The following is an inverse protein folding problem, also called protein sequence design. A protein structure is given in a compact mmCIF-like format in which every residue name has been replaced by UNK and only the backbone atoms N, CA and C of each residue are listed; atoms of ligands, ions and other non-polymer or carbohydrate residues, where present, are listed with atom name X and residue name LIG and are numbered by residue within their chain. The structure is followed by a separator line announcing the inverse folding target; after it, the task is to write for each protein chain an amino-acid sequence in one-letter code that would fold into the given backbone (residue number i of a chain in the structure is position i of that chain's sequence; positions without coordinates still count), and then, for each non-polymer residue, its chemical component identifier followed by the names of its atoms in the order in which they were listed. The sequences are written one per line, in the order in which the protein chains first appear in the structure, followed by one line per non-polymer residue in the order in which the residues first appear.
data_IF_207198126755
#
_entry.id   IF_207198126755
#
_cell.length_a   1.000
_cell.length_b   1.000
_cell.length_c   1.000
_cell.angle_alpha   90.00
_cell.angle_beta   90.00
_cell.angle_gamma   90.00
#
_symmetry.space_group_name_H-M   'P 1'
#
loop_
_entity.id
_entity.type
_entity.pdbx_description
1 polymer ?
#
# COMPACT_ATOMS: atom_id res chain seq x y z
N UNK A 1 -25.01 72.45 -53.85
CA UNK A 1 -24.95 71.16 -52.32
C UNK A 1 -24.16 70.18 -52.35
N UNK A 2 -24.59 69.55 -53.23
CA UNK A 2 -24.67 68.19 -54.22
C UNK A 2 -22.66 68.09 -53.69
N UNK A 3 -21.88 68.54 -53.78
CA UNK A 3 -20.59 68.69 -53.36
C UNK A 3 -20.33 68.39 -52.44
N UNK A 4 -20.72 68.88 -50.86
CA UNK A 4 -20.15 69.15 -50.10
C UNK A 4 -20.88 67.92 -49.15
N UNK A 5 -21.99 67.49 -49.61
CA UNK A 5 -22.37 65.72 -49.12
C UNK A 5 -21.44 65.07 -49.83
N UNK A 6 -20.95 64.80 -50.94
CA UNK A 6 -20.14 64.04 -51.94
C UNK A 6 -18.28 63.75 -50.80
N UNK A 7 -17.77 65.07 -50.80
CA UNK A 7 -17.11 65.15 -49.74
C UNK A 7 -16.87 64.63 -48.39
N UNK A 8 -18.11 64.83 -47.66
CA UNK A 8 -18.32 64.47 -46.54
C UNK A 8 -18.42 62.97 -46.40
N UNK A 9 -19.32 62.35 -47.23
CA UNK A 9 -19.01 60.93 -47.54
C UNK A 9 -17.96 60.50 -47.75
N UNK A 10 -16.94 60.78 -48.51
CA UNK A 10 -15.53 60.72 -48.75
C UNK A 10 -14.63 60.28 -47.46
N UNK A 11 -15.06 61.21 -47.00
CA UNK A 11 -14.11 61.56 -45.67
C UNK A 11 -14.58 60.43 -44.33
N UNK A 12 -15.97 60.15 -44.45
CA UNK A 12 -16.92 59.10 -43.63
C UNK A 12 -15.66 57.42 -43.81
N UNK A 13 -15.94 57.49 -45.27
CA UNK A 13 -15.46 56.06 -46.00
C UNK A 13 -13.96 56.06 -45.41
N UNK A 14 -13.29 57.41 -45.73
CA UNK A 14 -11.42 56.57 -44.92
C UNK A 14 -11.69 57.19 -43.61
N UNK A 15 -12.22 57.52 -43.01
CA UNK A 15 -12.45 57.21 -41.57
C UNK A 15 -12.62 55.97 -41.22
N UNK A 16 -13.61 54.80 -41.69
CA UNK A 16 -14.23 54.27 -41.29
C UNK A 16 -12.76 52.75 -41.86
N UNK A 17 -12.59 52.91 -43.18
CA UNK A 17 -11.34 52.16 -43.38
C UNK A 17 -9.95 52.03 -42.59
N UNK A 18 -9.40 53.65 -42.08
CA UNK A 18 -8.47 53.78 -41.02
C UNK A 18 -8.69 53.12 -40.06
N UNK A 19 -10.15 53.07 -39.72
CA UNK A 19 -10.30 52.37 -37.83
C UNK A 19 -10.38 51.06 -38.12
N UNK A 20 -11.11 49.99 -39.51
CA UNK A 20 -10.88 48.84 -39.73
C UNK A 20 -9.17 48.47 -39.69
N UNK A 21 -8.43 49.21 -40.24
CA UNK A 21 -6.83 48.91 -40.61
C UNK A 21 -6.39 49.14 -39.49
N UNK A 22 -6.49 49.58 -38.21
CA UNK A 22 -5.83 50.01 -37.36
C UNK A 22 -6.31 48.96 -36.20
N UNK A 23 -7.87 48.59 -36.26
CA UNK A 23 -8.41 47.28 -35.43
C UNK A 23 -7.61 45.93 -36.12
N UNK A 24 -7.13 46.04 -37.16
CA UNK A 24 -6.66 44.80 -37.94
C UNK A 24 -5.35 44.54 -37.55
N UNK A 25 -4.78 46.17 -37.45
CA UNK A 25 -2.70 45.85 -36.80
C UNK A 25 -2.82 45.96 -34.92
N UNK A 26 -4.23 46.19 -34.34
CA UNK A 26 -4.31 46.11 -33.27
C UNK A 26 -4.48 44.39 -32.67
N UNK A 27 -4.75 43.31 -33.33
CA UNK A 27 -4.80 41.71 -33.50
C UNK A 27 -4.04 41.15 -33.33
N UNK A 28 -2.99 41.06 -32.22
CA UNK A 28 -1.93 40.17 -31.79
C UNK A 28 -2.16 38.65 -31.97
N UNK A 29 -2.11 37.91 -32.52
CA UNK A 29 -2.35 36.45 -32.12
C UNK A 29 -1.03 35.82 -31.52
N UNK A 30 -1.46 35.92 -30.28
CA UNK A 30 -0.72 34.86 -29.03
C UNK A 30 -0.78 33.56 -29.54
N UNK A 31 0.42 33.48 -30.20
CA UNK A 31 0.57 31.80 -30.28
C UNK A 31 1.18 31.38 -29.50
N UNK A 32 0.78 30.49 -28.05
CA UNK A 32 0.93 29.59 -26.68
C UNK A 32 1.18 28.36 -27.56
N UNK A 33 3.04 28.09 -27.87
CA UNK A 33 3.42 26.91 -28.45
C UNK A 33 3.60 26.42 -27.04
N UNK A 34 2.17 25.48 -26.67
CA UNK A 34 3.10 24.54 -25.09
C UNK A 34 3.68 23.52 -25.73
N UNK A 35 5.16 23.40 -25.29
CA UNK A 35 6.03 22.73 -25.70
C UNK A 35 4.94 21.21 -25.21
N UNK A 36 4.90 19.62 -25.85
CA UNK A 36 4.36 18.80 -25.19
C UNK A 36 4.92 18.16 -23.49
N UNK A 37 4.07 18.77 -22.65
CA UNK A 37 4.65 18.23 -21.58
C UNK A 37 4.47 16.77 -21.43
N UNK A 38 4.98 15.95 -21.61
CA UNK A 38 5.28 14.62 -21.00
C UNK A 38 4.67 14.50 -19.62
N UNK A 39 3.83 14.03 -19.64
CA UNK A 39 3.29 13.41 -18.09
C UNK A 39 4.10 12.30 -17.96
N UNK A 40 4.56 12.08 -17.09
CA UNK A 40 5.03 10.99 -16.96
C UNK A 40 3.67 9.98 -16.07
N UNK A 41 3.92 9.09 -16.81
CA UNK A 41 2.43 7.71 -16.45
C UNK A 41 2.84 7.46 -14.92
N UNK A 42 1.68 7.62 -14.45
CA UNK A 42 1.22 7.28 -12.80
C UNK A 42 1.54 6.19 -12.57
N UNK A 43 2.18 5.21 -12.15
CA UNK A 43 1.70 3.91 -12.22
C UNK A 43 1.75 3.36 -10.65
N UNK A 44 0.77 2.64 -10.52
CA UNK A 44 0.22 2.19 -9.30
C UNK A 44 0.61 0.41 -8.76
N UNK A 45 1.58 0.36 -8.01
CA UNK A 45 2.24 -1.16 -8.04
C UNK A 45 2.60 -1.74 -6.34
N UNK A 46 1.92 -2.00 -5.63
CA UNK A 46 2.68 -1.92 -4.36
C UNK A 46 2.32 -3.39 -3.25
N UNK A 47 3.08 -3.86 -3.44
CA UNK A 47 2.75 -5.74 -2.54
C UNK A 47 3.88 -6.21 -1.64
N UNK A 48 3.80 -7.25 -1.04
CA UNK A 48 4.66 -8.00 -0.84
C UNK A 48 5.81 -8.33 -1.86
N UNK A 49 6.99 -8.68 -1.62
CA UNK A 49 7.72 -9.39 -2.82
C UNK A 49 8.33 -10.95 -2.10
N UNK A 50 8.46 -11.35 -3.36
CA UNK A 50 8.76 -12.56 -3.22
C UNK A 50 7.76 -13.88 -3.53
N UNK A 51 7.72 -15.01 -3.07
CA UNK A 51 6.57 -16.24 -2.88
C UNK A 51 6.63 -17.16 -1.46
N UNK A 52 7.70 -16.59 -0.62
CA UNK A 52 7.74 -17.79 0.57
C UNK A 52 8.43 -16.71 1.23
N UNK A 53 8.63 -17.03 2.95
CA UNK A 53 9.15 -16.77 3.81
C UNK A 53 9.56 -17.68 4.54
N UNK A 54 10.71 -18.16 4.92
CA UNK A 54 11.14 -19.26 5.94
C UNK A 54 11.48 -18.46 7.36
N UNK A 55 10.50 -18.79 8.63
CA UNK A 55 10.48 -18.18 9.56
C UNK A 55 12.11 -18.79 10.56
N UNK A 56 12.34 -17.69 11.17
CA UNK A 56 13.36 -17.70 12.19
C UNK A 56 13.12 -18.04 13.80
N UNK A 57 12.95 -19.33 14.24
CA UNK A 57 12.87 -19.37 15.60
C UNK A 57 13.44 -19.72 16.23
N UNK A 58 12.70 -19.06 17.58
CA UNK A 58 13.46 -18.90 18.73
C UNK A 58 12.41 -19.10 20.37
N UNK A 59 12.83 -19.68 21.11
CA UNK A 59 12.31 -19.91 22.18
C UNK A 59 13.32 -21.10 22.81
N UNK A 60 12.39 -21.93 23.93
CA UNK A 60 13.12 -22.85 25.23
C UNK A 60 12.82 -23.72 24.64
N UNK A 61 11.61 -24.04 23.72
CA UNK A 61 12.05 -25.48 22.99
C UNK A 61 12.73 -26.15 22.32
N UNK A 62 13.54 -27.02 22.44
CA UNK A 62 14.59 -28.12 21.83
C UNK A 62 14.08 -28.70 20.69
N UNK A 63 12.23 -29.29 21.32
CA UNK A 63 11.71 -30.49 20.61
C UNK A 63 10.55 -29.88 20.30
N UNK A 64 10.12 -30.41 18.97
CA UNK A 64 8.07 -29.91 19.41
C UNK A 64 7.75 -28.40 18.92
N UNK A 65 8.78 -28.14 18.75
CA UNK A 65 8.46 -26.34 17.81
C UNK A 65 8.65 -26.61 16.04
N UNK A 66 7.67 -26.28 15.17
CA UNK A 66 7.85 -26.30 13.96
C UNK A 66 7.17 -24.83 13.50
N UNK A 67 8.56 -24.42 12.76
CA UNK A 67 8.14 -23.28 11.83
C UNK A 67 7.79 -23.49 10.43
N UNK A 68 6.36 -23.87 10.28
CA UNK A 68 6.30 -23.55 8.27
C UNK A 68 6.53 -22.99 7.28
N UNK A 69 6.99 -23.09 6.49
CA UNK A 69 7.13 -21.85 5.47
C UNK A 69 6.07 -20.61 5.12
N UNK A 70 5.76 -19.74 5.49
CA UNK A 70 4.63 -18.68 4.80
C UNK A 70 4.50 -18.76 3.25
N UNK A 71 3.49 -18.77 2.69
CA UNK A 71 3.17 -18.38 1.62
C UNK A 71 2.86 -16.94 1.11
N UNK A 72 3.59 -16.30 0.23
CA UNK A 72 3.54 -14.90 -0.08
C UNK A 72 3.03 -14.45 -1.10
N UNK A 73 1.40 -14.05 -0.98
CA UNK A 73 1.29 -13.13 -2.53
C UNK A 73 1.65 -11.74 -3.14
N UNK A 74 1.00 -11.03 -3.54
CA UNK A 74 1.76 -9.88 -3.51
C UNK A 74 0.64 -9.00 -2.73
N UNK A 75 0.34 -9.48 -2.30
CA UNK A 75 -1.65 -8.64 -1.40
C UNK A 75 -1.85 -9.53 -0.06
N UNK A 76 -0.71 -10.46 -0.02
CA UNK A 76 -1.06 -11.39 1.88
C UNK A 76 -0.11 -11.66 1.68
N UNK A 77 -0.05 -12.59 3.03
CA UNK A 77 1.17 -13.56 3.64
C UNK A 77 0.12 -14.70 4.07
N UNK A 78 0.29 -15.98 4.16
CA UNK A 78 -0.50 -17.43 4.39
C UNK A 78 0.35 -18.24 5.46
N UNK A 79 0.84 -18.12 6.22
CA UNK A 79 1.18 -19.13 7.04
C UNK A 79 1.18 -20.57 7.25
N UNK A 80 2.58 -21.40 6.45
CA UNK A 80 2.03 -22.68 6.83
C UNK A 80 1.35 -23.22 7.96
N UNK A 81 1.59 -24.56 8.94
CA UNK A 81 1.58 -25.25 9.88
C UNK A 81 2.59 -24.97 10.41
N UNK A 82 2.34 -24.32 11.74
CA UNK A 82 3.55 -24.06 12.80
C UNK A 82 3.22 -24.96 14.00
N UNK A 83 4.02 -25.19 14.64
CA UNK A 83 3.85 -26.37 16.02
C UNK A 83 5.02 -25.09 17.22
N UNK A 84 3.72 -24.29 17.89
CA UNK A 84 4.43 -24.18 19.23
C UNK A 84 3.72 -25.00 20.44
N UNK A 85 4.66 -25.04 21.71
CA UNK A 85 4.07 -25.70 23.07
C UNK A 85 4.32 -25.17 24.09
N UNK A 86 5.22 -24.61 23.96
CA UNK A 86 5.81 -23.45 25.19
C UNK A 86 5.87 -22.41 25.27
N UNK A 87 5.98 -21.51 26.55
CA UNK A 87 6.02 -20.32 26.62
C UNK A 87 7.39 -19.86 26.15
N UNK A 88 7.10 -18.54 25.50
CA UNK A 88 8.04 -17.68 24.47
C UNK A 88 8.79 -18.36 23.09
N UNK A 89 8.24 -19.44 23.15
CA UNK A 89 8.28 -20.14 22.09
C UNK A 89 7.64 -19.43 20.84
N UNK A 90 8.77 -18.90 19.67
CA UNK A 90 8.26 -18.62 18.07
C UNK A 90 8.86 -18.24 17.11
N UNK A 91 7.74 -17.83 16.04
CA UNK A 91 8.73 -18.20 14.58
C UNK A 91 8.53 -16.78 13.87
N UNK A 92 9.27 -16.05 13.62
CA UNK A 92 9.66 -14.42 12.90
C UNK A 92 9.46 -15.01 11.52
N UNK A 93 8.94 -14.53 10.80
CA UNK A 93 8.97 -14.31 9.32
C UNK A 93 9.25 -13.17 8.79
N UNK A 94 9.78 -12.64 8.47
CA UNK A 94 10.83 -11.14 7.62
C UNK A 94 10.16 -11.19 6.07
N UNK A 95 9.28 -9.86 5.80
CA UNK A 95 8.71 -9.68 4.89
C UNK A 95 9.16 -8.42 4.66
N UNK A 96 8.82 -8.03 2.93
CA UNK A 96 9.46 -6.89 2.50
C UNK A 96 7.71 -6.68 1.56
N UNK A 97 7.60 -6.00 2.22
CA UNK A 97 6.67 -5.14 0.80
C UNK A 97 7.19 -3.58 0.20
N UNK A 98 6.86 -3.38 -1.15
CA UNK A 98 7.70 -2.68 -2.13
C UNK A 98 6.52 -1.88 -2.95
N UNK A 99 7.16 -0.75 -2.44
CA UNK A 99 6.16 0.07 -4.13
C UNK A 99 7.01 0.08 -4.52
N UNK A 100 6.72 -0.19 -5.85
CA UNK A 100 7.25 -0.65 -7.65
C UNK A 100 6.61 0.58 -8.28
N UNK A 101 5.60 1.16 -8.10
CA UNK A 101 5.26 2.51 -8.46
C UNK A 101 5.26 3.92 -8.33
N UNK A 102 4.98 4.47 -9.31
CA UNK A 102 5.46 5.82 -8.79
C UNK A 102 4.70 6.97 -8.21
N UNK A 103 3.63 6.38 -7.20
CA UNK A 103 2.79 7.56 -6.43
C UNK A 103 3.12 6.47 -5.23
N UNK A 104 2.69 7.51 -4.26
CA UNK A 104 3.47 6.80 -2.48
C UNK A 104 2.17 6.55 -2.17
N UNK A 105 2.28 5.43 -1.83
CA UNK A 105 1.10 4.46 -1.29
C UNK A 105 1.19 4.93 0.89
N UNK A 106 0.02 4.64 0.82
CA UNK A 106 -0.85 4.59 2.23
C UNK A 106 -1.01 3.25 2.62
N UNK A 107 -0.62 2.58 3.73
CA UNK A 107 -0.93 1.18 4.41
C UNK A 107 -2.58 1.67 5.30
N UNK A 108 -3.50 1.21 4.84
CA UNK A 108 -5.17 1.71 5.18
C UNK A 108 -5.64 0.57 5.53
N UNK A 109 -5.61 -0.83 5.79
CA UNK A 109 -5.96 -1.42 6.23
C UNK A 109 -5.04 -2.83 6.36
N UNK A 110 -5.32 -3.23 7.82
CA UNK A 110 -4.79 -5.28 7.86
C UNK A 110 -5.92 -5.52 8.09
N UNK A 111 -6.39 -7.04 6.93
CA UNK A 111 -7.20 -7.52 7.41
C UNK A 111 -6.88 -9.41 7.77
N UNK A 112 -6.80 -9.44 9.11
CA UNK A 112 -6.75 -10.78 9.58
C UNK A 112 -7.49 -11.92 9.62
N UNK A 113 -7.14 -13.18 8.43
CA UNK A 113 -8.14 -14.38 8.38
C UNK A 113 -7.78 -15.49 9.62
N UNK A 114 -8.53 -15.65 9.96
CA UNK A 114 -8.35 -16.85 11.49
C UNK A 114 -7.80 -18.03 10.70
N UNK A 115 -6.80 -18.88 11.33
CA UNK A 115 -6.83 -20.43 11.13
C UNK A 115 -7.88 -21.30 10.85
N UNK A 116 -7.21 -22.11 10.51
CA UNK A 116 -8.29 -23.63 10.62
C UNK A 116 -7.56 -24.58 11.26
N UNK A 117 -8.53 -25.44 12.37
CA UNK A 117 -7.85 -26.74 12.26
C UNK A 117 -9.01 -27.25 13.86
N UNK A 118 -8.23 -28.52 13.92
CA UNK A 118 -9.24 -29.06 15.30
C UNK A 118 -8.88 -28.18 16.82
N UNK A 119 -10.54 -27.99 16.94
CA UNK A 119 -10.16 -27.96 18.49
C UNK A 119 -9.39 -25.68 18.45
N UNK A 120 -9.26 -24.99 17.46
CA UNK A 120 -9.28 -23.55 17.49
C UNK A 120 -10.19 -22.79 17.90
N UNK A 121 -10.09 -22.06 19.08
CA UNK A 121 -10.93 -21.26 19.11
C UNK A 121 -10.20 -19.57 18.74
N UNK A 122 -10.63 -19.21 17.55
CA UNK A 122 -9.86 -17.81 17.74
C UNK A 122 -10.94 -16.89 17.88
N UNK A 123 -10.23 -16.10 18.90
CA UNK A 123 -10.76 -14.85 19.41
C UNK A 123 -11.45 -13.94 18.57
N UNK A 124 -11.31 -11.90 18.47
CA UNK A 124 -11.61 -11.49 17.71
C UNK A 124 -10.07 -11.37 16.61
N UNK A 125 -10.48 -11.04 15.60
CA UNK A 125 -9.34 -10.95 14.63
C UNK A 125 -9.41 -9.29 14.18
N UNK A 126 -8.58 -8.59 14.32
CA UNK A 126 -8.89 -7.31 13.95
C UNK A 126 -7.27 -6.87 13.93
N UNK A 127 -7.13 -5.79 12.98
CA UNK A 127 -5.92 -5.14 12.49
C UNK A 127 -4.87 -6.32 12.36
N UNK A 128 -3.37 -5.51 13.10
CA UNK A 128 -2.48 -6.69 13.10
C UNK A 128 -2.19 -7.68 14.09
N UNK A 129 -3.20 -7.90 14.42
CA UNK A 129 -3.33 -9.22 15.77
C UNK A 129 -4.40 -10.25 16.05
N UNK A 130 -4.30 -11.29 15.95
CA UNK A 130 -5.18 -12.02 15.71
C UNK A 130 -4.91 -13.37 16.88
N UNK A 131 -5.90 -13.67 18.24
CA UNK A 131 -5.17 -14.80 18.97
C UNK A 131 -6.05 -15.90 18.59
N UNK A 132 -5.56 -16.61 18.77
CA UNK A 132 -6.02 -18.43 18.48
C UNK A 132 -5.41 -19.39 19.50
N UNK A 133 -6.70 -19.43 20.71
CA UNK A 133 -6.26 -20.28 21.50
C UNK A 133 -4.89 -19.46 22.19
N UNK A 134 -3.92 -20.43 22.43
CA UNK A 134 -2.79 -20.05 22.80
C UNK A 134 -1.49 -19.78 22.21
N UNK A 135 -1.67 -19.36 20.45
CA UNK A 135 -1.20 -18.62 19.88
C UNK A 135 -1.70 -17.51 19.12
N UNK A 136 -0.59 -16.37 19.18
CA UNK A 136 -0.85 -15.55 19.17
C UNK A 136 0.06 -14.88 17.73
N UNK A 137 -0.51 -14.61 16.61
CA UNK A 137 -0.34 -14.05 15.09
C UNK A 137 -0.17 -12.71 15.26
N UNK A 138 0.99 -11.84 15.08
CA UNK A 138 1.04 -10.50 14.84
C UNK A 138 1.84 -10.11 13.68
N UNK A 139 1.24 -9.02 12.90
CA UNK A 139 2.12 -8.34 12.08
C UNK A 139 3.01 -6.75 12.84
N UNK A 140 4.16 -6.91 12.78
CA UNK A 140 4.77 -6.09 13.64
C UNK A 140 5.98 -5.19 12.62
N UNK A 141 5.75 -4.13 13.29
CA UNK A 141 7.50 -3.25 12.66
C UNK A 141 8.73 -3.38 13.21
N UNK A 142 8.86 -4.88 13.83
CA UNK A 142 9.95 -5.00 14.97
C UNK A 142 10.21 -6.37 14.81
N UNK A 143 11.24 -7.33 14.56
CA UNK A 143 11.44 -8.51 14.75
C UNK A 143 11.20 -8.98 16.27
N UNK A 144 11.08 -8.04 17.29
CA UNK A 144 10.89 -9.00 18.78
C UNK A 144 9.62 -9.14 18.51
N UNK A 145 8.77 -8.32 17.90
CA UNK A 145 7.20 -8.29 18.44
C UNK A 145 6.32 -7.22 18.70
N UNK A 146 7.25 -6.54 19.53
CA UNK A 146 6.48 -5.80 20.36
C UNK A 146 5.81 -4.56 19.77
N UNK A 147 6.23 -3.98 18.74
CA UNK A 147 5.40 -3.19 17.91
C UNK A 147 4.55 -3.44 16.66
N UNK A 148 3.29 -3.20 17.36
CA UNK A 148 2.25 -3.05 15.71
C UNK A 148 2.70 -2.93 14.75
N UNK A 149 2.57 -3.45 13.65
CA UNK A 149 2.30 -2.92 12.45
C UNK A 149 1.15 -1.24 12.89
N UNK A 150 1.53 0.11 12.67
CA UNK A 150 0.63 0.92 12.27
C UNK A 150 0.03 0.59 11.09
N UNK A 151 -1.61 1.14 11.23
CA UNK A 151 -1.94 1.71 9.48
C UNK A 151 -1.40 3.25 9.65
N UNK A 152 -1.62 3.74 8.36
CA UNK A 152 -1.80 5.41 8.11
C UNK A 152 -0.48 5.20 7.80
N UNK A 153 0.88 4.28 7.86
CA UNK A 153 2.20 4.92 7.75
C UNK A 153 2.27 4.58 5.73
N UNK A 154 3.03 6.03 5.77
CA UNK A 154 3.25 5.83 4.13
C UNK A 154 4.55 5.28 4.04
N UNK A 155 4.58 4.84 2.39
CA UNK A 155 5.65 4.30 1.79
C UNK A 155 5.61 4.83 0.46
N UNK A 156 7.04 5.65 0.51
CA UNK A 156 7.31 6.28 -0.88
C UNK A 156 7.37 5.87 -2.00
N UNK A 157 7.18 6.25 -3.02
CA UNK A 157 7.31 5.71 -4.51
C UNK A 157 8.62 5.25 -4.59
N UNK A 158 8.83 3.74 -5.30
CA UNK A 158 9.97 3.35 -5.41
C UNK A 158 10.25 2.91 -3.97
N UNK A 159 9.62 2.71 -2.81
CA UNK A 159 9.99 2.41 -1.23
C UNK A 159 10.12 0.92 -1.25
N UNK A 160 10.69 0.39 -0.12
CA UNK A 160 10.39 -0.95 0.74
C UNK A 160 10.11 -0.79 1.80
N UNK A 161 9.23 -1.69 2.71
CA UNK A 161 8.93 -1.48 4.21
C UNK A 161 9.68 -3.16 5.02
N UNK A 162 10.02 -3.01 5.79
CA UNK A 162 9.93 -4.63 6.16
C UNK A 162 9.08 -4.68 7.20
N UNK A 163 8.58 -5.54 7.35
CA UNK A 163 7.22 -5.70 7.75
C UNK A 163 7.36 -7.67 8.79
N UNK A 164 7.03 -7.81 10.02
CA UNK A 164 7.29 -8.95 10.56
C UNK A 164 6.39 -9.48 10.48
N UNK A 165 6.04 -11.22 10.83
CA UNK A 165 4.89 -11.94 11.14
C UNK A 165 5.51 -12.45 12.19
N UNK A 166 4.94 -12.43 13.42
CA UNK A 166 5.36 -12.98 14.85
C UNK A 166 4.49 -13.98 14.90
N UNK A 167 4.44 -15.21 15.02
CA UNK A 167 3.69 -16.28 15.58
C UNK A 167 4.37 -16.68 17.10
N UNK A 168 3.57 -16.52 17.79
CA UNK A 168 4.20 -16.96 19.24
C UNK A 168 2.88 -17.87 20.24
N UNK A 169 3.73 -18.65 21.19
CA UNK A 169 3.21 -18.99 22.10
C UNK A 169 2.78 -18.12 23.14
N UNK A 170 1.54 -18.16 23.78
CA UNK A 170 0.81 -17.14 24.96
C UNK A 170 0.63 -17.91 26.18
N UNK A 171 0.57 -19.37 25.83
CA UNK A 171 -0.03 -19.76 27.27
C UNK A 171 1.16 -19.96 28.11
N UNK A 172 0.62 -20.16 29.63
CA UNK A 172 1.36 -19.88 30.46
C UNK A 172 2.05 -21.18 31.00
N UNK A 173 1.53 -22.47 30.42
CA UNK A 173 1.82 -23.78 30.51
C UNK A 173 2.38 -24.43 29.21
N UNK A 174 2.78 -25.66 29.39
CA UNK A 174 2.81 -26.53 28.82
C UNK A 174 1.79 -26.71 27.72
N UNK A 175 1.48 -26.92 26.71
CA UNK A 175 0.61 -27.44 25.94
C UNK A 175 0.83 -29.06 26.26
N UNK A 176 -0.33 -29.78 26.52
CA UNK A 176 -0.21 -31.16 26.58
C UNK A 176 -0.86 -32.20 25.33
N UNK A 177 -1.31 -31.14 24.62
CA UNK A 177 -1.82 -31.66 23.04
C UNK A 177 -1.41 -30.93 21.93
N UNK A 178 -0.93 -31.51 21.09
CA UNK A 178 -0.36 -30.75 19.74
C UNK A 178 -1.83 -30.17 19.21
N UNK A 179 -1.83 -29.10 18.73
CA UNK A 179 -3.13 -28.25 18.36
C UNK A 179 -2.46 -27.60 17.04
N UNK A 180 -2.65 -28.22 16.14
CA UNK A 180 -2.65 -27.80 14.80
C UNK A 180 -3.12 -26.89 13.87
N UNK A 181 -2.68 -25.92 13.90
CA UNK A 181 -3.37 -24.24 12.84
C UNK A 181 -2.74 -24.25 11.85
N UNK A 182 -3.43 -23.76 11.10
CA UNK A 182 -2.76 -23.56 9.47
C UNK A 182 -3.79 -22.71 8.71
N UNK A 183 -2.76 -22.08 7.81
CA UNK A 183 -3.79 -21.15 6.86
C UNK A 183 -4.24 -19.91 7.51
N UNK A 184 -3.57 -19.39 8.57
CA UNK A 184 -3.67 -18.19 9.12
C UNK A 184 -2.67 -17.17 8.06
N UNK A 185 -3.83 -16.39 7.70
CA UNK A 185 -3.20 -15.17 6.79
C UNK A 185 -3.87 -13.59 7.63
N UNK A 186 -2.69 -12.78 6.66
CA UNK A 186 -2.78 -11.40 6.74
C UNK A 186 -3.09 -11.11 5.50
N UNK A 187 -4.03 -10.11 5.27
CA UNK A 187 -4.04 -9.04 3.79
C UNK A 187 -3.67 -7.77 4.24
N UNK A 188 -2.66 -6.83 3.15
CA UNK A 188 -2.44 -5.85 3.47
C UNK A 188 -3.27 -4.74 2.19
N UNK A 189 -4.04 -3.78 2.75
CA UNK A 189 -4.50 -2.71 1.42
C UNK A 189 -3.97 -1.51 1.50
N UNK A 190 -2.71 -1.26 0.92
CA UNK A 190 -2.66 0.40 0.90
C UNK A 190 -3.56 1.17 -0.27
N UNK A 191 -3.49 2.25 0.33
CA UNK A 191 -4.28 3.26 -0.92
C UNK A 191 -3.79 4.67 -1.11
N UNK A 192 -3.43 5.41 -1.58
CA UNK A 192 -2.93 6.65 -2.40
C UNK A 192 -2.38 7.22 -1.23
N UNK A 193 -1.45 7.58 -1.18
CA UNK A 193 -1.40 8.51 -0.31
C UNK A 193 -1.49 10.30 0.23
#
# INVERSE_FOLDING_TARGET
MKKKYQLALIVAIVMLLAITTAYAALSTTLNIQTNSVVQEALTWNVGFTGTSATATSTGTSTTGRSCGTATITATSVTVAETTLSKPDDKCVYTLTVKNSGTIPAKLSTITPTKPTGTSVTCGTASGPTMVCGNITYKLTSNSAGTTALATNTTLAANGTQTVYLVVSYTGTTVNSSEITQSGAKFALKYDQA
#
